data_IF_770467649913
#
_entry.id   IF_770467649913
#
_cell.length_a   1.000
_cell.length_b   1.000
_cell.length_c   1.000
_cell.angle_alpha   90.00
_cell.angle_beta   90.00
_cell.angle_gamma   90.00
#
_symmetry.space_group_name_H-M   'P 1'
#
loop_
_entity.id
_entity.type
_entity.pdbx_description
1 polymer ?
#
# COMPACT_ATOMS: atom_id res chain seq x y z
N UNK A 1 10.45 -26.90 5.13
CA UNK A 1 10.98 -26.25 4.90
C UNK A 1 11.86 -26.29 3.41
N UNK A 2 12.02 -25.88 2.48
CA UNK A 2 12.52 -25.82 1.42
C UNK A 2 13.86 -24.74 1.16
N UNK A 3 14.69 -24.64 1.94
CA UNK A 3 15.53 -23.50 2.36
C UNK A 3 16.66 -23.74 1.54
N UNK A 4 17.69 -22.78 1.02
CA UNK A 4 18.82 -22.79 0.75
C UNK A 4 20.22 -22.75 1.40
N UNK A 5 20.73 -23.50 1.32
CA UNK A 5 21.80 -23.89 2.57
C UNK A 5 23.10 -23.03 2.18
N UNK A 6 23.67 -22.16 2.73
CA UNK A 6 24.73 -21.59 2.07
C UNK A 6 25.96 -21.91 2.29
N UNK A 7 26.19 -23.12 3.14
CA UNK A 7 27.23 -23.45 3.44
C UNK A 7 27.53 -24.60 2.05
N UNK A 8 26.98 -24.09 0.97
CA UNK A 8 27.01 -24.90 -0.05
C UNK A 8 28.26 -23.94 -1.27
N UNK A 9 28.06 -22.76 -0.76
CA UNK A 9 28.26 -21.60 -1.35
C UNK A 9 29.88 -21.33 -1.02
N UNK A 10 30.75 -20.84 -1.91
CA UNK A 10 32.60 -19.98 -1.24
C UNK A 10 31.91 -18.99 -0.97
N UNK A 11 32.07 -18.90 0.72
CA UNK A 11 31.72 -18.07 1.30
C UNK A 11 33.03 -17.26 1.83
N UNK A 12 33.23 -16.22 2.51
CA UNK A 12 34.10 -15.35 3.09
C UNK A 12 33.59 -14.78 3.65
N UNK A 13 33.95 -14.97 5.34
CA UNK A 13 33.44 -14.04 6.62
C UNK A 13 34.79 -13.42 6.83
N UNK A 14 34.12 -12.34 7.32
CA UNK A 14 34.41 -11.06 7.43
C UNK A 14 33.63 -10.38 8.55
N UNK A 15 33.96 -8.68 8.32
CA UNK A 15 33.18 -7.76 9.68
C UNK A 15 33.05 -6.64 8.67
N UNK A 16 32.11 -5.88 9.01
CA UNK A 16 30.82 -5.30 8.29
C UNK A 16 31.84 -3.91 8.35
N UNK A 17 32.87 -3.91 9.12
CA UNK A 17 33.94 -2.77 9.01
C UNK A 17 34.63 -2.72 7.95
N UNK A 18 35.02 -4.14 7.73
CA UNK A 18 35.61 -4.62 6.62
C UNK A 18 35.44 -4.45 4.95
N UNK A 19 34.17 -4.20 4.73
CA UNK A 19 33.61 -4.21 3.80
C UNK A 19 32.55 -2.88 3.52
N UNK A 20 32.86 -1.91 4.37
CA UNK A 20 32.38 -0.04 4.22
C UNK A 20 32.97 0.33 2.72
N UNK A 21 33.74 -0.31 2.35
CA UNK A 21 33.58 0.28 0.57
C UNK A 21 33.02 -0.17 -0.31
N UNK A 22 32.29 -1.48 0.15
CA UNK A 22 31.23 -2.18 -0.92
C UNK A 22 29.83 -1.89 -0.16
N UNK A 23 29.52 -1.43 0.79
CA UNK A 23 27.94 -0.95 1.27
C UNK A 23 27.46 0.29 0.67
N UNK A 24 26.89 0.69 0.30
CA UNK A 24 25.61 1.33 -0.08
C UNK A 24 26.49 2.86 0.84
N UNK A 25 26.48 4.03 0.69
CA UNK A 25 26.63 4.94 0.79
C UNK A 25 25.54 6.04 1.82
N UNK A 26 24.34 5.17 1.25
CA UNK A 26 23.05 6.02 1.94
C UNK A 26 22.51 4.83 3.22
N UNK A 27 22.95 3.74 3.02
CA UNK A 27 22.70 2.27 4.28
C UNK A 27 23.02 2.53 5.67
N UNK A 28 21.81 2.28 6.26
CA UNK A 28 22.37 2.40 7.28
C UNK A 28 23.47 1.42 8.30
N UNK A 29 23.75 0.59 7.52
CA UNK A 29 24.82 -0.34 7.26
C UNK A 29 26.24 0.42 7.38
N UNK A 30 26.35 1.38 6.16
CA UNK A 30 27.15 1.73 6.29
C UNK A 30 27.87 2.84 7.62
N UNK A 31 26.55 3.73 7.84
CA UNK A 31 26.91 4.49 8.92
C UNK A 31 27.56 4.00 10.21
N UNK A 32 26.46 2.75 10.53
CA UNK A 32 26.73 1.63 11.45
C UNK A 32 28.25 0.85 11.83
N UNK A 33 28.83 0.58 10.54
CA UNK A 33 30.36 0.50 10.02
C UNK A 33 31.32 1.41 10.22
N UNK A 34 30.74 2.34 10.12
CA UNK A 34 31.71 3.58 10.45
C UNK A 34 31.42 3.72 11.88
N UNK A 35 30.85 4.41 12.32
CA UNK A 35 30.43 5.34 13.56
C UNK A 35 30.53 4.61 14.80
N UNK A 36 30.90 3.21 14.72
CA UNK A 36 30.39 2.36 16.05
C UNK A 36 31.03 1.10 15.96
N UNK A 37 32.26 1.07 16.46
CA UNK A 37 33.11 -0.04 16.76
C UNK A 37 32.54 -1.42 17.17
N UNK A 38 31.44 -1.68 17.77
CA UNK A 38 30.86 -3.18 18.18
C UNK A 38 30.42 -2.98 17.15
N UNK A 39 29.68 -2.60 15.70
CA UNK A 39 28.93 -2.97 14.71
C UNK A 39 29.94 -3.23 13.66
N UNK A 40 31.05 -2.57 13.67
CA UNK A 40 32.06 -2.54 12.74
C UNK A 40 33.23 -4.03 12.84
N UNK A 41 32.97 -4.07 13.97
CA UNK A 41 33.15 -5.88 14.15
C UNK A 41 32.38 -6.87 14.06
N UNK A 42 30.68 -6.56 13.73
CA UNK A 42 30.00 -7.49 13.73
C UNK A 42 30.03 -8.30 12.61
N UNK A 43 30.13 -9.81 12.42
CA UNK A 43 29.95 -10.71 10.99
C UNK A 43 29.42 -10.04 10.08
N UNK A 44 30.11 -10.35 9.27
CA UNK A 44 29.70 -10.57 7.77
C UNK A 44 29.88 -11.34 6.98
N UNK A 45 29.22 -12.18 6.32
CA UNK A 45 29.25 -13.07 5.26
C UNK A 45 28.93 -12.64 3.30
N UNK A 46 30.59 -13.01 3.11
CA UNK A 46 30.42 -12.25 1.94
C UNK A 46 30.43 -13.63 0.98
N UNK A 47 29.50 -13.73 -0.31
CA UNK A 47 29.35 -14.05 -1.11
C UNK A 47 29.95 -13.84 -2.48
N UNK A 48 31.13 -14.12 -3.57
CA UNK A 48 31.65 -13.40 -4.43
C UNK A 48 31.24 -13.98 -5.80
N UNK A 49 30.30 -13.39 -6.15
CA UNK A 49 29.02 -13.82 -7.47
C UNK A 49 27.55 -14.30 -7.37
N UNK A 50 26.98 -14.42 -8.25
CA UNK A 50 25.71 -14.99 -8.20
C UNK A 50 25.28 -15.01 -6.89
N UNK A 51 24.06 -15.68 -6.11
CA UNK A 51 23.33 -16.51 -5.67
C UNK A 51 22.29 -17.22 -6.49
N UNK A 52 22.30 -18.37 -6.82
CA UNK A 52 20.86 -18.95 -7.52
C UNK A 52 20.77 -20.12 -6.68
N UNK A 53 19.15 -19.40 -5.98
CA UNK A 53 18.75 -20.30 -5.30
C UNK A 53 17.80 -21.51 -6.08
N UNK A 54 17.44 -21.53 -7.17
CA UNK A 54 16.54 -21.96 -8.12
C UNK A 54 14.79 -21.68 -6.98
N UNK A 55 14.46 -22.72 -6.94
CA UNK A 55 12.84 -22.44 -6.51
C UNK A 55 12.67 -22.52 -4.67
N UNK A 56 14.23 -22.46 -3.89
CA UNK A 56 14.32 -22.36 -2.99
C UNK A 56 14.11 -21.13 -2.48
N UNK A 57 14.03 -21.04 -0.79
CA UNK A 57 13.79 -20.02 0.09
C UNK A 57 15.08 -18.96 0.26
N UNK A 58 15.33 -17.97 0.64
CA UNK A 58 16.65 -17.19 1.19
C UNK A 58 15.99 -16.94 2.49
N UNK A 59 16.23 -17.76 3.65
CA UNK A 59 16.07 -17.54 4.89
C UNK A 59 16.92 -17.05 5.80
N UNK A 60 16.39 -15.16 6.10
CA UNK A 60 17.63 -14.87 6.49
C UNK A 60 17.70 -14.59 8.17
N UNK A 61 16.72 -15.61 8.76
CA UNK A 61 16.59 -16.27 10.18
C UNK A 61 17.29 -17.49 10.07
N UNK A 62 17.54 -17.93 9.50
CA UNK A 62 18.47 -19.63 9.35
C UNK A 62 19.04 -19.90 7.51
N UNK A 63 20.22 -19.06 7.54
CA UNK A 63 21.53 -19.65 6.45
C UNK A 63 21.57 -20.66 6.72
N UNK A 64 21.60 -21.13 7.56
CA UNK A 64 22.83 -22.84 7.48
C UNK A 64 21.15 -23.71 8.37
N UNK A 65 20.46 -23.99 7.48
CA UNK A 65 19.42 -24.87 7.98
C UNK A 65 19.85 -26.10 8.85
N UNK A 66 20.84 -26.66 8.01
CA UNK A 66 22.17 -27.97 9.13
C UNK A 66 22.61 -27.70 9.48
N UNK A 67 23.16 -26.56 9.89
CA UNK A 67 24.36 -26.50 11.05
C UNK A 67 23.89 -25.35 12.23
N UNK A 68 22.80 -25.68 13.37
CA UNK A 68 22.70 -24.80 14.29
C UNK A 68 22.99 -24.49 15.12
N UNK A 69 25.00 -24.65 15.42
CA UNK A 69 25.74 -24.37 15.81
C UNK A 69 26.71 -23.23 15.53
N UNK A 70 26.30 -22.86 13.48
CA UNK A 70 26.69 -21.73 13.13
C UNK A 70 25.87 -20.60 13.67
N UNK A 71 26.56 -19.37 14.55
CA UNK A 71 25.62 -18.14 14.63
C UNK A 71 25.32 -17.87 13.08
N UNK A 72 24.33 -16.81 13.09
CA UNK A 72 23.62 -15.86 12.21
C UNK A 72 24.99 -14.77 11.98
N UNK A 73 25.12 -14.72 11.01
CA UNK A 73 26.22 -13.22 10.54
C UNK A 73 24.88 -12.12 10.86
N UNK A 74 25.77 -11.05 10.88
CA UNK A 74 24.67 -9.61 11.21
C UNK A 74 24.19 -9.26 9.55
N UNK A 75 25.38 -9.53 8.75
CA UNK A 75 25.10 -9.29 7.20
C UNK A 75 25.19 -9.90 6.44
N UNK A 76 24.03 -10.48 5.39
CA UNK A 76 24.94 -11.37 4.02
C UNK A 76 24.87 -10.23 2.92
N UNK A 77 26.17 -9.95 2.35
CA UNK A 77 26.70 -9.01 1.05
C UNK A 77 26.59 -10.00 0.25
N UNK A 78 25.66 -10.19 -1.01
CA UNK A 78 26.39 -10.54 -1.92
C UNK A 78 26.63 -9.62 -3.10
N UNK A 79 27.39 -9.75 -3.91
CA UNK A 79 28.30 -9.23 -4.91
C UNK A 79 27.62 -9.22 -6.40
N UNK A 80 27.61 -9.98 -6.64
CA UNK A 80 26.39 -10.32 -7.81
C UNK A 80 25.11 -10.37 -7.53
N UNK A 81 23.75 -10.66 -8.54
CA UNK A 81 22.88 -11.21 -8.82
C UNK A 81 22.31 -12.17 -7.66
N UNK A 82 20.88 -12.26 -6.70
CA UNK A 82 20.37 -13.00 -6.56
C UNK A 82 18.66 -13.42 -7.09
N UNK A 83 18.70 -14.96 -7.29
CA UNK A 83 17.55 -15.57 -7.30
C UNK A 83 17.20 -16.59 -5.95
N UNK A 84 15.91 -16.32 -6.02
CA UNK A 84 15.40 -17.59 -4.89
C UNK A 84 13.78 -17.41 -5.85
N UNK A 85 13.15 -18.18 -4.69
CA UNK A 85 11.59 -18.57 -4.67
C UNK A 85 11.45 -17.51 -3.84
N UNK A 86 11.34 -17.31 -2.50
CA UNK A 86 11.25 -16.28 -1.69
C UNK A 86 12.76 -15.97 -0.73
N UNK A 87 12.69 -14.13 -0.34
CA UNK A 87 13.09 -13.81 0.60
C UNK A 87 13.16 -13.24 2.13
N UNK A 88 13.06 -14.35 2.92
CA UNK A 88 12.21 -14.41 4.13
C UNK A 88 13.08 -14.18 5.46
N UNK A 89 12.61 -13.15 6.09
CA UNK A 89 12.92 -13.27 7.86
C UNK A 89 11.60 -12.88 8.69
N UNK A 90 11.47 -12.88 9.81
CA UNK A 90 10.78 -12.73 11.05
C UNK A 90 11.25 -12.22 12.27
N UNK A 91 12.17 -12.35 12.66
CA UNK A 91 13.24 -11.97 13.64
C UNK A 91 13.09 -10.40 13.62
N UNK A 92 13.15 -9.56 14.42
CA UNK A 92 12.53 -8.19 14.11
C UNK A 92 14.04 -7.54 14.63
N UNK A 93 15.02 -8.21 15.89
CA UNK A 93 15.72 -7.51 16.40
C UNK A 93 17.04 -8.52 15.72
N UNK A 94 16.85 -9.85 15.64
CA UNK A 94 18.07 -10.54 15.37
C UNK A 94 18.44 -11.41 14.38
N UNK A 95 17.72 -11.06 13.48
CA UNK A 95 17.76 -11.57 11.91
C UNK A 95 19.23 -11.11 10.53
N UNK A 96 19.26 -11.77 10.13
CA UNK A 96 20.56 -10.88 9.08
C UNK A 96 20.03 -9.97 8.15
N UNK A 97 20.59 -9.24 8.22
CA UNK A 97 20.42 -8.08 7.08
C UNK A 97 21.03 -8.13 5.60
N UNK A 98 20.70 -7.86 4.37
CA UNK A 98 21.01 -8.09 2.94
C UNK A 98 21.36 -7.23 2.19
N UNK A 99 22.57 -7.20 1.55
CA UNK A 99 22.92 -6.67 0.62
C UNK A 99 23.11 -6.56 -0.67
N UNK A 100 22.58 -6.99 -1.85
CA UNK A 100 22.96 -7.42 -2.98
C UNK A 100 23.21 -6.30 -4.08
N UNK A 101 24.32 -6.21 -4.58
CA UNK A 101 24.69 -5.53 -5.34
C UNK A 101 24.50 -5.47 -6.70
N UNK A 102 24.09 -6.55 -7.41
CA UNK A 102 23.06 -6.58 -8.74
C UNK A 102 21.61 -6.76 -8.56
N UNK A 103 21.27 -7.61 -9.21
CA UNK A 103 19.89 -8.11 -9.14
C UNK A 103 19.21 -8.78 -8.43
N UNK A 104 18.06 -8.54 -8.18
CA UNK A 104 17.37 -9.53 -7.07
C UNK A 104 16.09 -9.75 -8.04
N UNK A 105 15.79 -11.33 -8.11
CA UNK A 105 14.79 -11.66 -8.44
C UNK A 105 14.23 -12.75 -7.67
N UNK A 106 12.63 -12.55 -6.97
CA UNK A 106 12.05 -13.59 -6.62
C UNK A 106 10.34 -13.93 -6.48
N UNK A 107 10.25 -14.16 -6.11
CA UNK A 107 8.21 -14.73 -6.17
C UNK A 107 8.32 -13.42 -5.02
N UNK A 108 8.65 -13.37 -4.10
CA UNK A 108 8.02 -12.78 -2.70
C UNK A 108 9.23 -12.54 -1.89
N UNK A 109 9.37 -11.17 -1.56
CA UNK A 109 10.31 -10.44 -0.19
C UNK A 109 9.37 -9.82 0.88
N UNK A 110 9.95 -10.77 1.62
CA UNK A 110 9.01 -10.99 3.19
C UNK A 110 10.05 -10.30 4.19
N UNK A 111 10.37 -9.09 4.68
CA UNK A 111 11.06 -8.54 5.90
C UNK A 111 10.51 -8.29 6.60
N UNK A 112 11.35 -8.20 8.27
CA UNK A 112 11.07 -7.75 9.13
C UNK A 112 12.34 -6.95 9.96
N UNK A 113 12.14 -5.82 10.43
CA UNK A 113 13.29 -4.98 11.13
C UNK A 113 14.54 -4.77 10.38
N UNK A 114 14.96 -5.82 9.55
CA UNK A 114 16.36 -6.13 8.88
C UNK A 114 16.27 -5.04 7.76
N UNK A 115 17.43 -4.14 7.66
CA UNK A 115 17.77 -3.52 5.97
C UNK A 115 17.80 -4.29 5.07
N UNK A 116 17.13 -4.29 3.85
CA UNK A 116 17.42 -5.04 2.36
C UNK A 116 17.57 -4.03 1.61
N UNK A 117 18.92 -3.88 0.68
CA UNK A 117 19.54 -3.20 0.31
C UNK A 117 19.92 -4.07 -1.54
N UNK A 118 19.20 -3.49 -2.43
CA UNK A 118 19.24 -3.95 -3.90
C UNK A 118 20.56 -2.76 -5.00
N UNK A 119 21.19 -2.86 -5.57
CA UNK A 119 21.97 -2.63 -6.52
C UNK A 119 21.28 -2.05 -7.52
N UNK A 120 21.02 -3.34 -8.68
CA UNK A 120 20.08 -3.07 -9.60
C UNK A 120 19.33 -3.05 -9.45
N UNK A 121 17.97 -4.05 -10.62
CA UNK A 121 16.53 -4.14 -10.88
C UNK A 121 16.17 -4.95 -9.47
N UNK A 122 15.08 -4.83 -8.81
CA UNK A 122 13.97 -6.06 -8.01
C UNK A 122 13.49 -6.00 -8.91
N UNK A 123 12.91 -7.03 -9.19
CA UNK A 123 11.62 -7.65 -9.93
C UNK A 123 11.05 -9.03 -8.81
N UNK A 124 10.04 -8.90 -8.43
CA UNK A 124 9.26 -9.61 -7.44
C UNK A 124 7.63 -10.11 -8.65
N UNK A 125 7.38 -11.62 -8.36
CA UNK A 125 6.58 -11.83 -8.98
C UNK A 125 5.24 -12.00 -8.42
N UNK A 126 5.25 -11.60 -7.02
CA UNK A 126 4.17 -11.61 -6.21
C UNK A 126 4.12 -10.37 -5.46
N UNK A 127 4.94 -10.42 -4.92
CA UNK A 127 5.17 -9.16 -3.42
C UNK A 127 6.16 -8.95 -2.94
N UNK A 128 6.23 -7.99 -2.18
CA UNK A 128 7.04 -7.11 -1.19
C UNK A 128 6.04 -6.96 0.28
N UNK A 129 6.93 -7.07 1.39
CA UNK A 129 6.25 -7.08 2.40
C UNK A 129 7.35 -6.78 3.51
N UNK A 130 7.17 -5.23 3.79
CA UNK A 130 8.23 -4.90 4.75
C UNK A 130 7.28 -4.67 6.20
N UNK A 131 7.66 -5.16 7.34
CA UNK A 131 6.91 -4.82 8.72
C UNK A 131 8.10 -4.56 10.30
N UNK A 132 7.31 -3.56 10.57
CA UNK A 132 8.47 -2.81 11.53
C UNK A 132 8.92 -1.76 11.17
N UNK A 133 9.41 -1.14 12.28
CA UNK A 133 9.42 0.13 12.16
C UNK A 133 11.26 0.87 11.74
N UNK A 134 11.98 -0.27 12.24
CA UNK A 134 13.66 -0.64 12.31
C UNK A 134 13.68 -0.41 11.11
N UNK A 135 13.52 -1.50 9.73
CA UNK A 135 13.97 -1.56 8.81
C UNK A 135 13.79 -0.86 7.27
N UNK A 136 14.68 -1.23 6.91
CA UNK A 136 14.64 -0.06 5.06
C UNK A 136 14.92 -0.99 4.10
N UNK A 137 14.19 -0.49 3.03
CA UNK A 137 14.27 -1.23 1.41
C UNK A 137 14.59 -0.63 0.88
N UNK A 138 16.05 -0.22 0.63
CA UNK A 138 16.45 0.73 -0.32
C UNK A 138 16.76 -0.63 -1.85
N UNK A 139 16.52 0.75 -3.20
CA UNK A 139 16.96 -0.39 -4.39
C UNK A 139 17.27 1.30 -5.51
N UNK A 140 18.29 0.69 -5.92
CA UNK A 140 19.09 1.92 -7.28
C UNK A 140 18.32 1.72 -8.36
N UNK A 141 18.31 0.51 -8.54
CA UNK A 141 17.40 0.03 -10.24
C UNK A 141 16.24 0.09 -10.22
N UNK A 142 15.55 -0.05 -11.48
CA UNK A 142 13.82 -0.38 -11.51
C UNK A 142 13.37 -1.58 -10.70
N UNK A 143 12.30 -1.07 -10.16
CA UNK A 143 11.33 -1.99 -9.02
C UNK A 143 9.89 -2.59 -9.79
N UNK A 144 9.82 -3.58 -9.99
CA UNK A 144 8.68 -4.59 -10.57
C UNK A 144 8.10 -5.25 -9.51
N UNK A 145 7.27 -4.83 -9.08
CA UNK A 145 6.41 -5.74 -7.85
C UNK A 145 4.57 -6.20 -8.18
N UNK A 146 3.85 -6.85 -8.63
CA UNK A 146 2.37 -6.38 -8.33
C UNK A 146 1.60 -5.63 -6.63
N UNK A 147 2.50 -6.12 -5.91
CA UNK A 147 1.92 -5.58 -4.24
C UNK A 147 3.45 -4.84 -3.88
N UNK A 148 3.33 -4.05 -3.30
CA UNK A 148 4.38 -3.37 -2.28
C UNK A 148 3.69 -3.30 -0.94
N UNK A 149 4.13 -3.68 -0.02
CA UNK A 149 3.86 -3.35 1.32
C UNK A 149 4.31 -2.76 2.38
N UNK A 150 4.13 -1.71 3.05
CA UNK A 150 5.11 -1.00 4.16
C UNK A 150 4.88 -1.10 5.32
N UNK A 151 4.66 -1.78 6.22
CA UNK A 151 4.16 -1.49 7.76
C UNK A 151 4.73 -1.24 8.60
N UNK A 152 5.28 0.23 8.47
CA UNK A 152 6.05 0.78 9.32
C UNK A 152 7.21 1.02 8.50
N UNK A 153 7.55 0.03 7.62
CA UNK A 153 8.82 -0.48 7.21
C UNK A 153 9.17 1.03 6.46
N UNK A 154 10.62 1.56 6.24
CA UNK A 154 11.16 2.06 5.40
C UNK A 154 11.68 2.05 4.18
N UNK A 155 10.80 2.97 3.19
CA UNK A 155 11.15 3.20 1.89
C UNK A 155 10.99 4.15 1.33
N UNK A 156 11.83 4.30 0.12
CA UNK A 156 11.70 5.59 -0.99
C UNK A 156 10.20 5.28 -1.37
N UNK A 157 9.64 6.58 -0.27
CA UNK A 157 7.94 6.42 -1.06
C UNK A 157 7.54 7.21 -1.64
N UNK A 158 8.40 8.16 -1.61
CA UNK A 158 8.28 9.63 -2.96
C UNK A 158 8.68 9.05 -4.32
N UNK A 159 9.26 8.10 -4.45
CA UNK A 159 9.40 7.43 -5.70
C UNK A 159 8.62 6.55 -6.35
N UNK A 160 8.39 5.56 -4.97
CA UNK A 160 7.03 4.47 -5.36
C UNK A 160 5.58 5.20 -5.53
N UNK A 161 5.30 6.65 -4.81
CA UNK A 161 3.92 7.15 -5.23
C UNK A 161 4.56 7.74 -6.58
N UNK A 162 5.23 8.41 -6.87
CA UNK A 162 5.74 9.01 -7.96
C UNK A 162 5.57 7.72 -9.54
N UNK A 163 5.74 6.79 -9.08
CA UNK A 163 6.35 5.48 -9.78
C UNK A 163 6.98 5.97 -10.52
N UNK A 164 8.49 6.26 -10.07
CA UNK A 164 9.44 6.60 -10.60
C UNK A 164 10.36 5.58 -10.86
N UNK A 165 10.52 4.48 -12.32
CA UNK A 165 10.97 3.58 -12.04
C UNK A 165 10.29 2.70 -11.59
N UNK A 166 9.18 1.97 -11.30
CA UNK A 166 8.44 1.53 -9.95
C UNK A 166 7.21 0.80 -11.18
N UNK A 167 7.00 -0.12 -11.18
CA UNK A 167 5.64 -0.79 -11.89
C UNK A 167 4.93 -1.79 -10.74
N UNK A 168 4.36 -1.36 -10.32
CA UNK A 168 3.37 -2.18 -9.40
C UNK A 168 2.05 -2.23 -9.93
N UNK A 169 1.11 -2.86 -9.12
CA UNK A 169 -0.57 -2.47 -9.22
C UNK A 169 -0.70 -2.19 -7.47
N UNK A 170 -0.12 -2.89 -6.90
CA UNK A 170 -0.90 -2.38 -5.20
C UNK A 170 0.30 -1.63 -4.59
N UNK A 171 0.17 -0.63 -3.65
CA UNK A 171 1.07 -0.05 -2.90
C UNK A 171 0.59 0.33 -1.45
N UNK A 172 0.49 -0.31 -0.49
CA UNK A 172 0.16 0.27 0.81
C UNK A 172 0.62 0.62 1.75
N UNK A 173 1.03 1.17 2.37
CA UNK A 173 1.56 1.75 3.45
C UNK A 173 1.08 2.58 4.74
N UNK A 174 1.36 1.99 5.88
CA UNK A 174 0.95 2.64 7.35
C UNK A 174 1.61 4.32 7.65
N UNK A 175 0.97 4.67 6.86
CA UNK A 175 1.02 6.03 7.45
C UNK A 175 0.36 6.26 9.26
N UNK A 176 0.88 7.32 10.05
CA UNK A 176 0.56 7.28 11.21
C UNK A 176 -0.76 7.72 11.79
N UNK A 177 -1.35 8.36 10.55
CA UNK A 177 -2.45 9.38 10.78
C UNK A 177 -3.66 8.51 10.10
N UNK A 178 -3.47 7.59 9.19
CA UNK A 178 -4.58 7.05 8.34
C UNK A 178 -5.04 5.46 8.50
N UNK A 179 -6.52 5.58 8.73
CA UNK A 179 -7.13 4.42 8.94
C UNK A 179 -7.14 3.76 7.40
N UNK A 180 -6.43 2.31 7.41
CA UNK A 180 -6.60 1.43 6.58
C UNK A 180 -7.50 0.53 6.23
N UNK A 181 -8.58 0.60 5.33
CA UNK A 181 -9.81 -0.11 5.27
C UNK A 181 -9.35 -1.81 5.36
N UNK A 182 -10.18 -2.45 5.76
CA UNK A 182 -9.60 -4.06 5.94
C UNK A 182 -10.18 -4.64 3.76
N UNK A 183 -10.81 -4.04 3.40
CA UNK A 183 -11.45 -4.11 1.95
C UNK A 183 -9.56 -3.85 1.05
N UNK A 184 -8.57 -2.50 1.86
CA UNK A 184 -7.67 -2.72 1.04
C UNK A 184 -6.31 -3.87 0.98
N UNK A 185 -6.72 -4.27 2.51
CA UNK A 185 -5.52 -5.55 2.70
C UNK A 185 -6.56 -6.91 1.89
N UNK A 186 -7.24 -6.51 1.56
CA UNK A 186 -8.11 -7.94 0.73
C UNK A 186 -7.73 -7.63 -0.45
N UNK A 187 -7.25 -6.48 -1.13
CA UNK A 187 -6.75 -6.16 -2.26
C UNK A 187 -5.20 -6.49 -2.55
N UNK A 188 -4.31 -7.00 -1.46
CA UNK A 188 -3.24 -7.56 -1.81
C UNK A 188 -2.92 -9.13 -1.08
N UNK A 189 -3.54 -9.36 0.15
CA UNK A 189 -3.81 -10.43 0.62
C UNK A 189 -4.65 -11.32 0.73
N UNK A 190 -4.97 -12.45 0.37
CA UNK A 190 -6.04 -13.59 -0.15
C UNK A 190 -7.08 -12.99 1.54
N UNK A 191 -8.42 -13.28 1.24
CA UNK A 191 -9.25 -12.47 2.30
C UNK A 191 -9.08 -14.28 3.49
N UNK A 192 -8.69 -15.63 2.96
CA UNK A 192 -8.37 -15.88 4.17
C UNK A 192 -7.67 -15.63 5.57
N UNK A 193 -6.70 -15.11 5.08
CA UNK A 193 -5.84 -14.27 5.81
C UNK A 193 -5.99 -13.06 6.65
N UNK A 194 -7.18 -12.61 6.19
CA UNK A 194 -7.28 -10.95 6.57
C UNK A 194 -8.39 -11.31 7.72
N UNK A 195 -8.54 -10.88 9.05
CA UNK A 195 -9.28 -10.45 9.57
C UNK A 195 -10.51 -10.44 9.51
N UNK A 196 -11.44 -10.98 10.24
CA UNK A 196 -13.04 -10.35 10.07
C UNK A 196 -13.33 -8.74 11.03
N UNK A 197 -14.23 -7.65 10.16
CA UNK A 197 -14.24 -6.58 10.78
C UNK A 197 -14.70 -6.76 12.48
N UNK A 198 -15.59 -7.77 12.83
CA UNK A 198 -15.96 -7.96 13.82
C UNK A 198 -15.12 -7.75 14.90
N UNK A 199 -13.94 -8.28 14.77
CA UNK A 199 -12.79 -8.04 15.65
C UNK A 199 -12.38 -6.85 16.17
N UNK A 200 -12.56 -6.01 15.56
CA UNK A 200 -12.48 -3.83 16.06
C UNK A 200 -13.43 -3.73 16.73
N UNK A 201 -14.88 -4.44 16.36
CA UNK A 201 -16.09 -3.74 16.88
C UNK A 201 -16.07 -4.23 18.40
N UNK A 202 -15.23 -5.22 18.71
CA UNK A 202 -15.74 -5.26 20.54
C UNK A 202 -14.99 -4.69 21.28
N UNK A 203 -13.49 -4.14 20.91
CA UNK A 203 -12.62 -3.59 21.88
C UNK A 203 -12.13 -2.18 21.36
N UNK A 204 -13.34 -1.38 21.52
CA UNK A 204 -12.64 0.14 21.16
C UNK A 204 -13.04 0.57 22.61
N UNK A 205 -11.90 0.07 23.82
CA UNK A 205 -11.48 0.34 24.80
C UNK A 205 -10.49 1.47 24.87
N UNK A 206 -11.97 2.83 25.17
CA UNK A 206 -11.01 3.84 24.86
C UNK A 206 -9.65 4.09 24.91
N UNK A 207 -9.06 4.40 23.88
CA UNK A 207 -7.35 4.33 23.32
C UNK A 207 -7.22 3.46 21.88
N UNK A 208 -7.79 2.73 21.58
CA UNK A 208 -7.21 1.78 20.51
C UNK A 208 -7.39 2.39 19.13
N UNK A 209 -5.71 2.89 18.73
CA UNK A 209 -5.88 3.71 17.64
C UNK A 209 -6.60 2.48 16.33
N UNK A 210 -7.29 3.24 14.99
CA UNK A 210 -8.15 2.68 14.30
C UNK A 210 -6.89 1.69 13.62
N UNK A 211 -7.03 1.49 12.29
CA UNK A 211 -6.18 0.07 11.99
C UNK A 211 -5.46 0.97 10.93
N UNK A 212 -4.32 0.78 10.94
CA UNK A 212 -3.79 1.87 9.76
C UNK A 212 -2.49 1.38 8.87
N UNK A 213 -2.35 -0.24 9.15
CA UNK A 213 -1.37 -0.81 8.39
C UNK A 213 -2.43 -2.22 7.78
N UNK A 214 -1.38 -3.46 7.36
CA UNK A 214 -2.09 -4.34 6.48
C UNK A 214 -1.83 -5.32 8.28
N UNK A 215 -1.08 -5.48 8.57
CA UNK A 215 -0.48 -6.09 9.70
C UNK A 215 -1.62 -5.59 10.98
N UNK A 216 -2.37 -4.92 10.86
CA UNK A 216 -3.28 -4.14 12.28
C UNK A 216 -5.02 -5.68 11.25
N UNK A 217 -4.54 -5.98 10.04
CA UNK A 217 -5.39 -6.70 9.59
C UNK A 217 -4.90 -8.29 9.36
N UNK A 218 -4.14 -8.17 9.14
CA UNK A 218 -3.15 -9.53 8.71
C UNK A 218 -2.49 -10.01 9.76
N UNK A 219 -2.28 -11.21 10.29
CA UNK A 219 -1.10 -11.98 10.69
C UNK A 219 0.08 -11.91 10.24
N UNK A 220 1.64 -11.10 10.33
CA UNK A 220 1.89 -11.14 9.32
C UNK A 220 3.09 -12.38 9.81
N UNK A 221 3.11 -13.31 10.64
CA UNK A 221 3.54 -14.61 10.71
C UNK A 221 2.97 -15.28 9.73
N UNK A 222 1.49 -15.30 9.78
CA UNK A 222 0.64 -16.71 9.09
C UNK A 222 1.04 -16.03 7.61
N UNK A 223 1.06 -15.00 7.15
CA UNK A 223 1.59 -15.02 5.39
C UNK A 223 2.95 -15.44 5.33
N UNK A 224 3.85 -15.54 6.46
CA UNK A 224 4.87 -15.89 6.61
C UNK A 224 4.82 -17.45 6.04
N UNK A 225 4.54 -17.94 7.22
CA UNK A 225 4.34 -19.02 7.53
C UNK A 225 3.35 -19.91 6.14
N UNK A 226 2.57 -18.92 5.05
CA UNK A 226 1.90 -20.15 3.98
C UNK A 226 3.37 -19.49 2.95
N UNK A 227 3.82 -18.50 2.84
CA UNK A 227 4.79 -18.83 1.52
C UNK A 227 5.99 -19.33 2.22
N UNK A 228 6.57 -19.87 2.75
CA UNK A 228 7.80 -20.60 3.48
C UNK A 228 7.08 -22.27 3.61
N UNK A 229 5.77 -22.64 3.46
CA UNK A 229 4.97 -23.50 3.35
C UNK A 229 4.71 -23.92 1.65
N UNK A 230 5.17 -23.38 1.11
CA UNK A 230 4.47 -22.86 -0.64
C UNK A 230 3.34 -23.23 -1.23
N UNK A 231 2.78 -22.35 0.04
CA UNK A 231 1.25 -21.38 -0.45
C UNK A 231 1.42 -20.11 -0.76
N UNK A 232 0.48 -19.63 -1.62
CA UNK A 232 0.53 -18.01 -1.93
C UNK A 232 -0.86 -17.20 -1.19
N UNK A 233 0.46 -16.46 -0.51
CA UNK A 233 -0.97 -15.92 0.90
C UNK A 233 -1.90 -14.37 -0.29
N UNK A 234 -1.06 -13.87 -1.17
CA UNK A 234 -1.32 -12.61 -1.99
C UNK A 234 -2.93 -12.69 -2.47
N UNK A 235 -3.03 -11.71 -2.92
CA UNK A 235 -4.55 -11.84 -3.82
C UNK A 235 -3.72 -11.62 -5.19
N UNK A 236 -4.49 -12.27 -6.28
CA UNK A 236 -4.33 -12.28 -7.79
C UNK A 236 -4.02 -10.47 -7.53
N UNK A 237 -3.66 -10.21 -8.65
CA UNK A 237 -3.54 -8.46 -9.04
C UNK A 237 -5.32 -8.19 -9.14
N UNK A 238 -5.71 -7.76 -8.82
CA UNK A 238 -6.97 -6.88 -8.98
C UNK A 238 -6.29 -5.90 -9.83
N UNK A 239 -6.74 -5.61 -11.19
CA UNK A 239 -6.40 -4.98 -12.69
C UNK A 239 -4.98 -4.50 -12.16
N UNK A 240 -4.77 -3.96 -13.77
CA UNK A 240 -3.74 -3.24 -14.63
C UNK A 240 -2.89 -2.55 -13.92
N UNK A 241 -1.66 -2.63 -13.77
CA UNK A 241 -0.80 -1.46 -13.21
C UNK A 241 -1.14 -0.10 -13.17
N UNK A 242 -1.45 0.27 -14.62
CA UNK A 242 -2.54 1.59 -14.75
C UNK A 242 -3.45 2.08 -14.32
N UNK A 243 -4.23 1.02 -13.77
CA UNK A 243 -5.57 1.56 -12.93
C UNK A 243 -5.04 2.10 -11.68
N UNK A 244 -4.64 2.74 -11.21
CA UNK A 244 -4.44 3.25 -9.31
C UNK A 244 -5.10 2.47 -8.23
N UNK A 245 -4.81 1.92 -7.50
CA UNK A 245 -5.13 2.09 -6.50
C UNK A 245 -4.63 3.01 -5.44
N UNK A 246 -5.68 3.95 -5.89
CA UNK A 246 -5.97 5.54 -4.53
C UNK A 246 -4.36 5.79 -3.86
N UNK A 247 -4.02 6.47 -5.21
CA UNK A 247 -3.13 8.20 -4.27
C UNK A 247 -3.66 8.95 -4.13
N UNK A 248 -4.14 9.40 -3.02
CA UNK A 248 -4.93 10.57 -2.67
C UNK A 248 -3.79 11.67 -2.65
N UNK A 249 -4.38 12.66 -3.37
CA UNK A 249 -3.61 13.93 -4.07
C UNK A 249 -2.62 14.13 -3.28
N UNK A 250 -1.18 14.53 -3.20
CA UNK A 250 -0.48 14.65 -1.86
C UNK A 250 -0.52 15.89 -1.03
N UNK A 251 -1.47 17.21 -1.69
CA UNK A 251 -1.87 18.20 -1.11
C UNK A 251 -3.03 18.00 -0.36
N UNK A 252 -3.93 16.76 -0.04
CA UNK A 252 -4.81 16.76 0.63
C UNK A 252 -4.06 15.70 1.64
N UNK A 253 -3.31 15.70 1.92
CA UNK A 253 -2.46 14.19 3.09
C UNK A 253 -1.99 15.56 4.32
N UNK A 254 -2.46 15.12 5.13
CA UNK A 254 -2.11 15.67 6.89
C UNK A 254 -2.67 17.26 7.13
N UNK A 255 -3.90 17.28 6.20
CA UNK A 255 -4.84 17.87 6.23
C UNK A 255 -5.77 17.46 7.86
N UNK A 256 -6.44 18.68 8.70
CA UNK A 256 -7.07 18.07 9.19
C UNK A 256 -8.52 18.06 8.68
N UNK A 257 -9.93 17.14 9.68
CA UNK A 257 -10.67 16.65 8.72
C UNK A 257 -11.93 18.43 8.73
N UNK A 258 -11.73 19.94 9.63
CA UNK A 258 -12.05 21.09 9.15
C UNK A 258 -11.32 21.54 8.05
N UNK A 259 -10.11 21.69 7.68
CA UNK A 259 -9.47 21.85 6.61
C UNK A 259 -10.16 21.45 5.31
N UNK A 260 -10.20 20.14 5.37
CA UNK A 260 -10.54 19.25 3.97
C UNK A 260 -12.26 19.52 4.04
N UNK A 261 -13.09 19.64 5.20
CA UNK A 261 -14.61 19.89 5.13
C UNK A 261 -14.49 21.47 4.06
N UNK A 262 -13.87 22.15 4.40
CA UNK A 262 -13.21 24.09 4.24
C UNK A 262 -13.04 23.86 2.86
N UNK A 263 -11.86 22.73 2.47
CA UNK A 263 -11.77 22.87 0.70
C UNK A 263 -12.72 22.29 -0.23
N UNK A 264 -13.58 21.46 0.48
CA UNK A 264 -14.60 20.14 0.04
C UNK A 264 -15.79 21.43 -0.43
N UNK A 265 -15.72 22.22 0.29
CA UNK A 265 -16.63 23.23 0.11
C UNK A 265 -16.44 24.62 -0.77
N UNK A 266 -15.24 25.01 -0.63
CA UNK A 266 -14.77 26.04 -1.87
C UNK A 266 -14.78 25.20 -2.89
N UNK A 267 -14.49 23.94 -2.84
CA UNK A 267 -14.14 23.28 -4.39
C UNK A 267 -15.63 22.38 -4.93
N UNK A 268 -16.39 22.18 -4.22
CA UNK A 268 -17.47 21.85 -4.49
C UNK A 268 -18.62 22.78 -4.44
N UNK A 269 -18.71 23.60 -5.21
CA UNK A 269 -19.91 25.17 -4.80
C UNK A 269 -21.17 24.20 -6.00
N UNK A 270 -22.26 25.05 -5.36
CA UNK A 270 -23.52 25.18 -6.69
C UNK A 270 -22.85 25.14 -7.80
N UNK A 271 -22.36 26.19 -8.56
CA UNK A 271 -21.94 26.37 -9.69
C UNK A 271 -20.98 25.31 -10.25
N UNK A 272 -20.15 24.51 -9.77
CA UNK A 272 -19.34 23.65 -10.01
C UNK A 272 -19.91 22.60 -10.45
N UNK A 273 -21.28 22.20 -9.29
CA UNK A 273 -22.19 20.88 -9.79
C UNK A 273 -22.70 21.16 -11.13
N UNK A 274 -23.44 22.03 -11.02
CA UNK A 274 -24.01 22.37 -12.04
C UNK A 274 -23.35 22.14 -13.98
N UNK A 275 -22.29 23.09 -13.75
CA UNK A 275 -21.38 22.67 -14.84
C UNK A 275 -20.89 21.25 -14.93
N UNK A 276 -21.11 20.46 -13.81
CA UNK A 276 -21.44 18.76 -14.52
C UNK A 276 -22.14 18.74 -14.56
N UNK A 277 -23.30 18.81 -14.12
CA UNK A 277 -24.83 18.15 -14.64
C UNK A 277 -25.33 18.57 -15.72
N UNK A 278 -24.71 20.31 -16.37
CA UNK A 278 -25.34 20.66 -17.69
C UNK A 278 -24.26 20.52 -18.55
N UNK A 279 -23.18 19.27 -18.46
CA UNK A 279 -22.16 19.20 -18.96
C UNK A 279 -22.92 18.06 -20.31
N UNK A 280 -22.84 18.15 -21.76
CA UNK A 280 -23.58 17.45 -22.74
C UNK A 280 -22.95 15.84 -22.41
N UNK A 281 -22.10 15.38 -22.06
CA UNK A 281 -22.11 14.00 -22.04
C UNK A 281 -23.16 13.52 -20.58
N UNK A 282 -23.01 14.22 -19.70
CA UNK A 282 -23.75 13.83 -18.60
C UNK A 282 -25.20 14.04 -18.72
N UNK A 283 -25.52 15.27 -19.66
CA UNK A 283 -26.99 15.53 -20.19
C UNK A 283 -27.92 14.75 -20.98
N UNK A 284 -26.63 13.75 -21.92
CA UNK A 284 -27.28 12.81 -22.97
C UNK A 284 -27.16 11.41 -22.19
N UNK A 285 -27.01 11.10 -20.88
CA UNK A 285 -27.12 9.89 -19.59
C UNK A 285 -28.32 10.11 -19.34
N UNK A 286 -28.72 11.35 -19.01
CA UNK A 286 -29.33 11.26 -17.93
C UNK A 286 -31.49 11.05 -17.97
N UNK A 287 -31.34 10.59 -19.19
CA UNK A 287 -32.55 10.64 -19.64
C UNK A 287 -33.24 9.01 -19.13
N UNK A 288 -32.53 8.06 -18.52
CA UNK A 288 -32.83 7.08 -17.68
C UNK A 288 -32.09 6.50 -16.27
N UNK A 289 -32.58 6.87 -15.18
CA UNK A 289 -32.01 6.50 -14.44
C UNK A 289 -31.10 5.15 -14.06
N UNK A 290 -30.14 5.39 -15.00
CA UNK A 290 -29.15 3.73 -15.66
C UNK A 290 -27.77 4.22 -15.34
N UNK A 291 -27.41 3.47 -14.83
CA UNK A 291 -25.88 3.55 -14.22
C UNK A 291 -24.74 3.72 -15.14
N UNK A 292 -24.50 4.97 -16.22
CA UNK A 292 -23.80 4.92 -17.38
C UNK A 292 -22.39 5.50 -17.59
N UNK A 293 -22.06 6.45 -16.82
CA UNK A 293 -21.04 6.95 -16.79
C UNK A 293 -20.15 5.95 -15.52
N UNK A 294 -19.38 5.21 -16.22
CA UNK A 294 -18.06 4.38 -15.72
C UNK A 294 -16.54 4.50 -16.11
N UNK A 295 -15.89 5.17 -14.59
CA UNK A 295 -14.71 5.32 -15.17
C UNK A 295 -14.08 4.53 -14.29
N UNK A 296 -13.40 3.11 -15.05
CA UNK A 296 -12.53 2.11 -14.55
C UNK A 296 -13.47 1.51 -12.85
N UNK A 297 -12.98 1.71 -11.98
CA UNK A 297 -13.10 1.55 -10.58
C UNK A 297 -14.91 2.33 -10.16
N UNK A 298 -15.51 3.22 -10.96
CA UNK A 298 -16.51 4.35 -10.34
C UNK A 298 -17.68 4.31 -11.47
N UNK A 299 -18.81 4.72 -10.48
CA UNK A 299 -19.95 4.63 -11.46
C UNK A 299 -20.41 5.69 -10.46
N UNK A 300 -20.37 6.66 -11.61
CA UNK A 300 -21.54 7.87 -11.65
C UNK A 300 -23.05 7.88 -11.59
N UNK A 301 -23.70 8.37 -10.95
CA UNK A 301 -25.08 8.77 -10.82
C UNK A 301 -25.75 9.78 -10.43
N UNK A 302 -26.04 10.46 -11.98
CA UNK A 302 -26.93 12.17 -11.64
C UNK A 302 -28.01 12.21 -11.51
N UNK A 303 -28.87 12.60 -10.84
CA UNK A 303 -30.01 13.31 -10.20
C UNK A 303 -30.31 15.10 -10.27
N UNK A 304 -31.11 15.64 -11.61
CA UNK A 304 -31.70 16.61 -11.74
C UNK A 304 -32.86 17.04 -10.68
N UNK A 305 -32.89 18.13 -10.18
CA UNK A 305 -33.60 18.36 -9.25
C UNK A 305 -34.90 18.71 -10.22
N UNK A 306 -35.72 17.75 -9.17
CA UNK A 306 -36.93 17.26 -9.68
C UNK A 306 -38.26 17.44 -8.46
N UNK A 307 -39.66 17.99 -8.55
CA UNK A 307 -40.54 17.63 -7.44
C UNK A 307 -40.67 17.43 -6.05
N UNK A 308 -39.29 18.72 -5.89
CA UNK A 308 -38.75 19.35 -4.39
C UNK A 308 -37.74 18.21 -3.97
N UNK A 309 -37.02 17.16 -4.74
CA UNK A 309 -35.82 16.66 -4.72
C UNK A 309 -34.71 17.63 -4.75
N UNK A 310 -33.60 17.89 -4.24
CA UNK A 310 -32.48 18.80 -4.33
C UNK A 310 -31.61 17.74 -6.12
N UNK A 311 -30.90 18.47 -6.76
CA UNK A 311 -29.80 18.04 -7.36
C UNK A 311 -28.92 17.19 -6.67
N UNK A 312 -28.30 15.49 -7.27
CA UNK A 312 -27.46 15.01 -6.88
C UNK A 312 -26.33 14.38 -7.55
N UNK A 313 -25.51 14.31 -7.57
CA UNK A 313 -24.35 13.85 -7.93
C UNK A 313 -24.00 12.45 -6.67
N UNK A 314 -23.68 11.49 -7.64
CA UNK A 314 -23.50 10.18 -6.64
C UNK A 314 -22.38 9.31 -7.45
N UNK A 315 -21.77 9.11 -6.62
CA UNK A 315 -20.09 8.21 -6.97
C UNK A 315 -20.43 7.34 -5.88
N UNK A 316 -20.38 6.36 -6.92
CA UNK A 316 -20.18 4.85 -6.20
C UNK A 316 -19.07 4.32 -6.32
N UNK A 317 -17.62 4.43 -5.70
CA UNK A 317 -16.44 3.65 -5.61
C UNK A 317 -16.99 2.13 -5.11
N UNK A 318 -16.37 1.15 -5.81
CA UNK A 318 -16.23 -0.66 -5.45
C UNK A 318 -14.78 0.00 -4.88
N UNK A 319 -15.13 -0.65 -3.31
CA UNK A 319 -14.18 -0.82 -2.30
C UNK A 319 -13.07 -2.24 -2.37
N UNK A 320 -14.28 -3.01 -2.36
CA UNK A 320 -13.82 -4.48 -2.60
C UNK A 320 -14.90 -5.62 -3.31
N UNK A 321 -14.27 -6.04 -4.44
CA UNK A 321 -14.88 -7.46 -4.91
C UNK A 321 -13.55 -9.13 -4.32
N UNK A 322 -14.61 -9.68 -3.23
CA UNK A 322 -15.73 -10.33 -3.84
C UNK A 322 -16.89 -9.93 -2.75
N UNK A 323 -16.91 -9.08 -2.22
CA UNK A 323 -17.96 -8.65 -1.64
C UNK A 323 -19.12 -7.43 -1.67
N UNK A 324 -18.87 -7.20 -2.99
CA UNK A 324 -19.32 -5.62 -3.76
C UNK A 324 -19.75 -4.45 -2.72
N UNK A 325 -18.25 -4.11 -1.76
CA UNK A 325 -18.69 -3.25 -0.79
C UNK A 325 -18.58 -1.86 -1.66
N UNK A 326 -19.79 -0.82 -1.45
CA UNK A 326 -19.38 -0.18 -2.16
C UNK A 326 -19.13 1.03 -1.05
N UNK A 327 -18.73 2.30 -1.70
CA UNK A 327 -18.06 3.72 -1.01
C UNK A 327 -19.42 4.46 -1.57
N UNK A 328 -20.50 5.16 -1.08
CA UNK A 328 -21.23 6.41 -1.84
C UNK A 328 -20.64 7.52 -1.07
N UNK A 329 -20.85 8.78 -2.00
CA UNK A 329 -20.39 10.04 -2.13
C UNK A 329 -21.73 10.87 -2.89
N UNK A 330 -22.34 11.08 -1.84
CA UNK A 330 -23.27 12.02 -2.53
C UNK A 330 -23.49 13.77 -2.12
N UNK A 331 -23.09 14.44 -3.17
CA UNK A 331 -22.86 15.57 -3.48
C UNK A 331 -24.27 16.27 -3.69
N UNK A 332 -25.29 16.07 -2.68
CA UNK A 332 -26.66 17.33 -2.63
C UNK A 332 -26.27 18.34 -2.37
N UNK A 333 -27.26 19.41 -3.59
CA UNK A 333 -27.17 20.81 -3.27
C UNK A 333 -28.60 20.84 -2.46
N UNK A 334 -28.16 21.43 -1.50
CA UNK A 334 -29.09 22.17 -0.22
C UNK A 334 -28.91 23.67 0.24
N UNK A 335 -30.47 23.84 0.12
CA UNK A 335 -30.51 25.34 0.73
C UNK A 335 -31.06 25.07 2.29
N UNK A 336 -29.83 26.17 2.59
CA UNK A 336 -29.51 26.59 4.58
C UNK A 336 -31.17 27.32 5.09
N UNK A 337 -31.04 27.13 6.13
CA UNK A 337 -32.36 27.95 6.86
C UNK A 337 -32.10 29.52 6.49
N UNK A 338 -30.85 30.61 6.29
CA UNK A 338 -30.46 31.58 5.81
C UNK A 338 -30.61 31.54 4.32
N UNK A 339 -31.22 30.74 3.65
CA UNK A 339 -31.38 30.94 2.12
C UNK A 339 -30.41 30.72 1.20
N UNK A 340 -28.61 29.95 2.10
CA UNK A 340 -27.83 29.91 1.40
C UNK A 340 -27.80 29.08 0.52
N UNK A 341 -27.77 28.55 -0.46
CA UNK A 341 -27.38 27.15 -1.22
C UNK A 341 -26.16 26.52 -0.73
N UNK A 342 -25.83 25.94 -0.73
CA UNK A 342 -24.73 25.22 -0.70
C UNK A 342 -24.29 23.11 -1.22
N UNK A 343 -23.63 22.63 -1.10
CA UNK A 343 -23.18 21.53 -1.59
C UNK A 343 -22.92 20.82 -0.62
N UNK A 344 -23.87 19.82 0.33
CA UNK A 344 -23.20 19.09 1.72
C UNK A 344 -23.29 17.53 0.66
N UNK A 345 -21.78 16.76 1.49
CA UNK A 345 -21.11 15.48 1.04
C UNK A 345 -22.04 14.70 2.27
N UNK A 346 -22.95 13.67 1.89
CA UNK A 346 -23.67 12.55 2.08
C UNK A 346 -22.71 11.23 1.48
N UNK A 347 -23.07 10.79 2.79
CA UNK A 347 -22.79 9.22 2.27
C UNK A 347 -24.12 7.92 2.59
N UNK A 348 -23.67 6.94 2.02
CA UNK A 348 -24.91 5.93 2.30
C UNK A 348 -23.91 4.59 2.59
N UNK A 349 -25.01 3.58 3.85
CA UNK A 349 -24.34 2.48 4.04
C UNK A 349 -24.02 1.54 2.72
N UNK A 350 -23.00 0.64 2.69
CA UNK A 350 -22.08 -0.35 2.00
C UNK A 350 -22.90 -0.83 0.98
N UNK A 351 -24.59 -1.26 1.22
CA UNK A 351 -25.47 -2.00 0.81
C UNK A 351 -26.51 -1.18 -0.39
N UNK A 352 -26.33 0.05 -0.21
CA UNK A 352 -26.88 0.81 -1.29
C UNK A 352 -27.90 1.81 -1.68
N UNK A 353 -29.05 0.73 -1.73
CA UNK A 353 -30.08 0.21 -2.18
C UNK A 353 -31.47 1.18 -1.16
N UNK A 354 -31.13 0.34 -0.12
CA UNK A 354 -32.31 0.02 0.70
C UNK A 354 -32.35 1.47 2.16
N UNK A 355 -31.14 2.05 2.26
CA UNK A 355 -30.46 3.21 3.17
C UNK A 355 -30.77 4.59 2.86
N UNK A 356 -30.99 5.50 3.73
CA UNK A 356 -31.19 6.75 3.74
C UNK A 356 -29.71 7.42 3.44
N UNK A 357 -28.93 8.47 2.67
CA UNK A 357 -27.54 9.13 2.61
C UNK A 357 -27.97 9.94 3.78
N UNK A 358 -26.57 10.15 4.62
CA UNK A 358 -26.71 11.04 5.76
C UNK A 358 -25.39 11.50 5.69
N UNK A 359 -25.55 12.57 6.37
CA UNK A 359 -24.12 13.71 6.33
C UNK A 359 -22.85 13.25 6.61
N UNK A 360 -21.96 13.47 6.55
CA UNK A 360 -20.44 13.20 6.28
C UNK A 360 -19.82 13.92 7.58
N UNK A 361 -19.54 13.12 8.81
CA UNK A 361 -19.39 14.29 9.71
C UNK A 361 -17.52 14.78 9.52
N UNK A 362 -17.44 15.62 9.85
CA UNK A 362 -16.26 16.55 9.86
C UNK A 362 -14.98 15.93 9.94
N UNK A 363 -15.26 14.80 10.87
CA UNK A 363 -13.94 14.29 11.59
C UNK A 363 -13.91 12.95 10.40
N UNK A 364 -14.39 12.73 9.16
CA UNK A 364 -14.23 11.56 8.38
C UNK A 364 -13.53 11.95 7.30
N UNK A 365 -12.21 12.05 7.63
CA UNK A 365 -11.03 12.62 6.91
C UNK A 365 -11.02 12.24 5.31
N UNK A 366 -10.92 10.59 5.59
CA UNK A 366 -11.25 9.66 4.53
C UNK A 366 -11.90 9.67 3.53
N UNK A 367 -13.60 10.74 3.95
CA UNK A 367 -14.70 10.25 2.98
C UNK A 367 -14.55 11.82 2.11
N UNK A 368 -13.76 12.91 2.83
CA UNK A 368 -13.53 14.30 1.82
C UNK A 368 -12.40 13.90 1.48
N UNK A 369 -11.31 13.41 1.59
CA UNK A 369 -10.09 13.49 0.74
C UNK A 369 -10.75 12.27 -0.37
N UNK A 370 -11.03 11.18 -0.39
CA UNK A 370 -11.49 10.54 -1.33
C UNK A 370 -12.48 10.90 -2.26
N UNK A 371 -13.53 11.92 -1.42
CA UNK A 371 -14.78 12.73 -2.76
C UNK A 371 -13.90 13.81 -3.70
N UNK A 372 -13.44 14.59 -2.98
CA UNK A 372 -12.68 15.62 -3.16
C UNK A 372 -11.88 15.06 -4.78
N UNK A 373 -11.42 13.79 -4.62
CA UNK A 373 -10.41 13.06 -5.69
C UNK A 373 -11.12 12.58 -6.84
N UNK A 374 -12.49 11.88 -5.97
CA UNK A 374 -13.40 11.76 -7.21
C UNK A 374 -14.05 12.79 -8.35
N UNK A 375 -14.39 14.00 -7.18
CA UNK A 375 -14.62 15.15 -7.87
C UNK A 375 -13.82 15.91 -8.92
N UNK A 376 -12.64 16.02 -8.06
CA UNK A 376 -11.56 16.53 -9.40
C UNK A 376 -11.35 15.50 -10.87
N UNK A 377 -11.25 14.03 -10.85
CA UNK A 377 -10.95 13.60 -11.84
C UNK A 377 -12.65 13.64 -12.96
N UNK A 378 -13.79 13.68 -12.04
CA UNK A 378 -14.40 13.81 -12.90
C UNK A 378 -14.79 14.78 -13.84
N UNK A 379 -14.42 15.98 -13.12
CA UNK A 379 -14.14 17.40 -14.01
C UNK A 379 -12.92 17.28 -15.19
N UNK A 380 -12.14 16.79 -14.39
CA UNK A 380 -11.13 16.23 -15.66
C UNK A 380 -11.48 15.21 -16.76
N UNK A 381 -12.27 14.35 -16.63
CA UNK A 381 -12.65 13.64 -17.36
C UNK A 381 -13.32 14.24 -18.43
N UNK A 382 -14.00 15.34 -17.94
CA UNK A 382 -15.53 15.92 -18.40
C UNK A 382 -14.93 17.30 -19.46
N UNK A 383 -13.43 18.14 -18.60
CA UNK A 383 -13.18 19.59 -19.61
C UNK A 383 -12.09 18.24 -20.53
N UNK A 384 -11.84 17.19 -20.31
CA UNK A 384 -11.13 16.81 -21.51
C UNK A 384 -11.90 16.25 -22.78
N UNK A 385 -13.54 15.74 -22.61
CA UNK A 385 -14.28 15.06 -23.36
C UNK A 385 -14.40 16.56 -24.68
N UNK A 386 -14.36 17.53 -24.23
CA UNK A 386 -14.87 18.50 -24.87
C UNK A 386 -13.71 19.39 -26.32
#
# INVERSE_FOLDING_TARGET
MSSVDLTRFVLQETTLGAITSWLPWESELSDLAVGNPAFAAARAVVLDGDLDAGDLDLNLDNLYPNDFDQPLPFLLLIRGSVRARAIVNSDFDGGTHLVVLGDLEADYLITFDQETFVGGALRLRRAWWGVGEAGNLMVRGPISAPALIADGYRVDDERIRRRHGVSNTAFLFRDATDFLPRAHACCVITDKYVADEDIHDGDVHDGALPPNGVADWVEPIEVLDAVTGGQDPFADPICDPAEDLFVPEPELLGCSGTELHDRFHAEVSPESMDAVLLHPLVVNRCATYDHDLIDEDRKYSVRAATGGLPARLTIMRVISDPHLRYRFHHFETRESDCGTTCVELLTQKALGAEFEPEPVPRHHVDHYIDALSCFRRLREFLAASV
#
